data_IF_841021187921
#
_entry.id   IF_841021187921
#
_cell.length_a   1.000
_cell.length_b   1.000
_cell.length_c   1.000
_cell.angle_alpha   90.00
_cell.angle_beta   90.00
_cell.angle_gamma   90.00
#
_symmetry.space_group_name_H-M   'P 1'
#
loop_
_entity.id
_entity.type
_entity.pdbx_description
1 polymer ?
#
# COMPACT_ATOMS: atom_id res chain seq x y z
N UNK A 1 -17.26 -13.01 37.21
CA UNK A 1 -17.27 -12.22 35.77
C UNK A 1 -17.20 -13.39 34.92
N UNK A 2 -17.43 -14.13 33.64
CA UNK A 2 -17.05 -14.76 32.39
C UNK A 2 -16.13 -14.16 31.97
N UNK A 3 -14.91 -15.01 31.17
CA UNK A 3 -14.15 -14.06 30.09
C UNK A 3 -14.77 -12.95 29.48
N UNK A 4 -16.16 -14.19 28.77
CA UNK A 4 -17.02 -13.15 27.70
C UNK A 4 -17.45 -12.28 28.24
N UNK A 5 -18.00 -11.78 29.36
CA UNK A 5 -18.21 -10.98 29.78
C UNK A 5 -17.15 -9.57 30.55
N UNK A 6 -16.12 -10.05 30.36
CA UNK A 6 -14.98 -9.25 30.49
C UNK A 6 -14.23 -8.78 28.98
N UNK A 7 -14.76 -9.69 27.91
CA UNK A 7 -14.15 -9.32 26.65
C UNK A 7 -14.86 -8.04 26.57
N UNK A 8 -16.50 -8.27 26.67
CA UNK A 8 -17.00 -7.35 26.34
C UNK A 8 -17.17 -6.10 26.37
N UNK A 9 -16.78 -6.10 28.33
CA UNK A 9 -16.89 -4.89 28.70
C UNK A 9 -15.98 -3.70 28.00
N UNK A 10 -14.06 -4.72 28.58
CA UNK A 10 -13.30 -3.75 27.99
C UNK A 10 -13.62 -3.45 26.17
N UNK A 11 -13.89 -4.28 25.09
CA UNK A 11 -14.26 -3.96 23.60
C UNK A 11 -15.61 -2.63 24.05
N UNK A 12 -16.28 -2.55 25.09
CA UNK A 12 -16.79 -1.19 24.69
C UNK A 12 -16.09 -0.24 25.22
N UNK A 13 -15.28 0.00 26.28
CA UNK A 13 -14.64 1.13 26.87
C UNK A 13 -12.98 1.68 25.52
N UNK A 14 -12.92 0.73 25.11
CA UNK A 14 -11.47 1.07 24.19
C UNK A 14 -11.42 2.23 23.20
N UNK A 15 -10.79 2.39 23.23
CA UNK A 15 -10.37 3.96 22.24
C UNK A 15 -10.70 3.63 20.69
N UNK A 16 -10.72 4.24 19.84
CA UNK A 16 -10.62 4.20 18.28
C UNK A 16 -9.51 4.02 18.08
N UNK A 17 -8.36 4.31 18.82
CA UNK A 17 -6.89 3.99 18.16
C UNK A 17 -6.82 2.01 18.65
N UNK A 18 -6.92 1.89 20.12
CA UNK A 18 -7.00 0.89 20.40
C UNK A 18 -7.56 -0.86 19.18
N UNK A 19 -8.65 0.06 19.47
CA UNK A 19 -9.50 -0.70 18.29
C UNK A 19 -9.51 -0.59 16.79
N UNK A 20 -8.30 0.29 16.23
CA UNK A 20 -7.73 0.20 14.48
C UNK A 20 -6.63 -0.69 14.79
N UNK A 21 -5.59 -0.50 16.51
CA UNK A 21 -4.54 -1.73 15.75
C UNK A 21 -4.98 -2.95 16.37
N UNK A 22 -5.60 -2.78 17.08
CA UNK A 22 -6.11 -4.42 16.75
C UNK A 22 -7.15 -5.54 15.83
N UNK A 23 -8.05 -4.38 14.89
CA UNK A 23 -8.34 -4.96 14.12
C UNK A 23 -7.54 -5.07 12.89
N UNK A 24 -6.66 -4.06 12.92
CA UNK A 24 -5.38 -3.64 11.90
C UNK A 24 -4.72 -5.00 12.15
N UNK A 25 -4.33 -5.39 13.55
CA UNK A 25 -3.17 -7.04 13.70
C UNK A 25 -3.94 -8.32 12.93
N UNK A 26 -5.27 -8.01 13.38
CA UNK A 26 -6.33 -9.30 12.93
C UNK A 26 -6.06 -9.39 11.50
N UNK A 27 -6.15 -8.38 11.26
CA UNK A 27 -6.85 -7.73 9.53
C UNK A 27 -5.18 -8.78 8.82
N UNK A 28 -4.06 -8.71 9.07
CA UNK A 28 -2.72 -8.44 9.21
C UNK A 28 -2.53 -10.46 9.30
N UNK A 29 -3.34 -10.59 10.24
CA UNK A 29 -3.25 -11.99 10.39
C UNK A 29 -3.94 -12.85 9.36
N UNK A 30 -5.20 -12.30 9.23
CA UNK A 30 -5.92 -13.06 8.23
C UNK A 30 -5.60 -12.62 6.68
N UNK A 31 -5.21 -11.71 6.59
CA UNK A 31 -4.78 -11.94 5.39
C UNK A 31 -3.17 -12.44 4.88
N UNK A 32 -2.23 -12.92 5.78
CA UNK A 32 -1.39 -13.89 6.25
C UNK A 32 -2.08 -15.47 5.96
N UNK A 33 -2.89 -15.48 6.89
CA UNK A 33 -3.84 -16.96 6.94
C UNK A 33 -4.46 -17.56 5.83
N UNK A 34 -4.73 -16.40 4.23
CA UNK A 34 -5.41 -16.45 3.81
C UNK A 34 -4.59 -17.00 2.37
N UNK A 35 -4.53 -18.07 1.89
CA UNK A 35 -3.58 -18.28 1.07
C UNK A 35 -4.44 -17.98 -0.76
N UNK A 36 -3.76 -17.32 -1.30
CA UNK A 36 -4.07 -17.18 -2.43
C UNK A 36 -2.96 -17.95 -3.45
N UNK A 37 -2.95 -18.29 -4.57
CA UNK A 37 -1.85 -18.32 -5.62
C UNK A 37 -1.56 -17.33 -6.15
N UNK A 38 -0.30 -16.89 -6.24
CA UNK A 38 0.87 -16.32 -6.21
C UNK A 38 0.44 -15.67 -7.54
N UNK A 39 -0.15 -15.95 -8.46
CA UNK A 39 0.02 -15.92 -10.19
C UNK A 39 -1.93 -14.75 -9.84
N UNK A 40 -2.73 -15.40 -9.16
CA UNK A 40 -4.20 -14.93 -9.34
C UNK A 40 -4.48 -13.69 -9.06
N UNK A 41 -4.51 -12.42 -9.73
CA UNK A 41 -4.43 -11.18 -9.55
C UNK A 41 -6.18 -11.34 -9.12
N UNK A 42 -7.15 -12.42 -9.48
CA UNK A 42 -8.44 -12.05 -9.17
C UNK A 42 -8.37 -12.09 -7.62
N UNK A 43 -8.11 -13.59 -7.51
CA UNK A 43 -7.99 -14.02 -5.87
C UNK A 43 -7.59 -13.11 -5.10
N UNK A 44 -6.23 -12.41 -5.91
CA UNK A 44 -5.39 -11.46 -4.41
C UNK A 44 -7.09 -10.00 -4.40
N UNK A 45 -7.23 -10.05 -5.56
CA UNK A 45 -8.02 -8.42 -5.20
C UNK A 45 -9.10 -8.89 -4.36
N UNK A 46 -9.96 -10.08 -4.84
CA UNK A 46 -11.03 -10.50 -3.79
C UNK A 46 -10.38 -10.17 -2.71
N UNK A 47 -9.44 -11.32 -1.77
CA UNK A 47 -8.85 -11.24 -0.36
C UNK A 47 -8.68 -9.71 0.05
N UNK A 48 -8.03 -8.94 -0.60
CA UNK A 48 -7.50 -7.34 -0.20
C UNK A 48 -8.61 -6.69 -0.53
N UNK A 49 -9.83 -6.53 -1.29
CA UNK A 49 -11.03 -5.84 -0.65
C UNK A 49 -11.88 -6.35 0.26
N UNK A 50 -11.77 -7.54 0.39
CA UNK A 50 -12.35 -8.38 1.78
C UNK A 50 -12.09 -8.06 2.70
N UNK A 51 -10.39 -7.66 2.99
CA UNK A 51 -9.52 -7.90 4.26
C UNK A 51 -9.66 -6.52 4.52
N UNK A 52 -9.08 -5.87 3.73
CA UNK A 52 -8.22 -4.37 3.70
C UNK A 52 -8.97 -3.37 3.30
N UNK A 53 -10.37 -3.72 2.37
CA UNK A 53 -11.12 -2.32 2.47
C UNK A 53 -12.53 -2.20 2.94
N UNK A 54 -12.98 -3.81 2.93
CA UNK A 54 -14.89 -3.98 3.23
C UNK A 54 -14.72 -3.71 4.64
N UNK A 55 -14.34 -4.64 5.63
CA UNK A 55 -14.06 -4.56 6.74
C UNK A 55 -13.28 -2.97 7.65
N UNK A 56 -12.35 -2.65 7.43
CA UNK A 56 -11.88 -0.94 7.56
C UNK A 56 -12.99 -0.05 7.45
N UNK A 57 -13.70 -0.33 6.18
CA UNK A 57 -14.55 0.92 5.44
C UNK A 57 -15.79 1.03 6.93
N UNK A 58 -16.28 -0.50 6.75
CA UNK A 58 -17.67 -0.73 7.36
C UNK A 58 -17.35 -0.21 9.48
N UNK A 59 -15.79 -0.61 9.29
CA UNK A 59 -15.61 -0.58 10.64
C UNK A 59 -15.68 1.19 11.11
N UNK A 60 -15.08 1.88 10.25
CA UNK A 60 -15.14 3.17 9.98
C UNK A 60 -16.59 4.00 10.10
N UNK A 61 -17.23 3.33 9.17
CA UNK A 61 -18.74 3.79 8.99
C UNK A 61 -19.50 3.53 10.11
N UNK A 62 -19.25 2.14 10.91
CA UNK A 62 -20.30 1.92 12.02
C UNK A 62 -20.04 2.59 13.36
N UNK A 63 -18.80 3.53 13.40
CA UNK A 63 -17.89 4.55 14.53
C UNK A 63 -18.09 5.82 13.92
N UNK A 64 -18.48 6.16 13.31
CA UNK A 64 -18.82 7.68 12.60
C UNK A 64 -17.19 7.67 12.23
N UNK A 65 -16.16 7.14 11.88
CA UNK A 65 -14.82 7.64 11.89
C UNK A 65 -14.90 7.83 9.92
N UNK A 66 -13.66 9.04 9.83
CA UNK A 66 -13.50 9.20 8.77
C UNK A 66 -11.96 8.43 8.38
N UNK A 67 -11.81 7.74 7.07
CA UNK A 67 -10.67 7.49 6.65
C UNK A 67 -9.68 7.49 5.44
N UNK A 68 -9.79 9.15 5.41
CA UNK A 68 -9.47 10.17 4.47
C UNK A 68 -10.07 9.77 2.89
N UNK A 69 -11.06 9.06 2.89
CA UNK A 69 -11.61 9.54 1.69
C UNK A 69 -12.47 10.63 1.38
N UNK A 70 -11.61 11.85 1.02
CA UNK A 70 -11.68 13.27 0.30
C UNK A 70 -10.70 13.20 -1.04
N UNK A 71 -11.23 14.39 -1.54
CA UNK A 71 -10.66 14.94 -2.22
C UNK A 71 -11.07 16.42 -2.37
N UNK A 72 -9.63 17.58 -1.71
CA UNK A 72 -9.83 18.52 -1.62
C UNK A 72 -8.38 18.99 -2.02
N UNK A 73 -8.45 20.39 -2.31
CA UNK A 73 -7.25 21.05 -3.06
C UNK A 73 -5.61 21.05 -2.25
N UNK A 74 -5.76 20.63 -1.20
CA UNK A 74 -4.36 20.60 -0.42
C UNK A 74 -4.06 18.69 -0.46
N UNK A 75 -5.27 17.73 -0.47
CA UNK A 75 -4.86 16.49 -1.25
C UNK A 75 -4.47 16.20 -2.90
N UNK A 76 -4.73 17.04 -3.59
CA UNK A 76 -4.47 17.14 -5.43
C UNK A 76 -3.35 17.85 -4.96
N UNK A 77 -3.04 19.02 -4.58
CA UNK A 77 -1.98 19.47 -4.26
C UNK A 77 -0.37 18.22 -4.11
N UNK A 78 -0.63 17.65 -3.08
CA UNK A 78 0.11 17.15 -2.06
C UNK A 78 0.30 15.42 -2.88
N UNK A 79 -0.80 14.68 -3.71
CA UNK A 79 -0.59 14.13 -4.71
C UNK A 79 0.11 14.07 -5.86
N UNK A 80 0.01 15.46 -6.83
CA UNK A 80 1.02 15.36 -7.22
C UNK A 80 2.23 15.52 -7.15
N UNK A 81 2.32 16.69 -6.39
CA UNK A 81 4.27 16.46 -5.19
C UNK A 81 4.65 14.68 -5.16
N UNK A 82 3.70 14.17 -4.74
CA UNK A 82 3.71 12.82 -4.00
C UNK A 82 4.27 12.33 -5.36
N UNK A 83 3.33 12.31 -6.07
CA UNK A 83 3.59 11.41 -7.74
C UNK A 83 5.08 11.83 -8.22
N UNK A 84 5.31 13.56 -8.23
CA UNK A 84 6.10 13.66 -8.85
C UNK A 84 7.36 13.37 -8.28
N UNK A 85 7.71 13.25 -7.08
CA UNK A 85 8.97 12.73 -5.95
C UNK A 85 8.99 11.21 -6.21
N UNK A 86 8.05 10.24 -6.86
CA UNK A 86 8.18 9.08 -6.67
C UNK A 86 8.69 8.96 -8.33
N UNK A 87 7.53 9.49 -8.85
CA UNK A 87 8.04 9.13 -10.35
C UNK A 87 9.61 8.96 -11.34
N UNK A 88 10.54 9.39 -10.52
CA UNK A 88 11.87 9.09 -11.32
C UNK A 88 12.01 7.58 -10.57
N UNK A 89 11.77 7.54 -9.49
CA UNK A 89 12.02 5.94 -8.91
C UNK A 89 11.40 4.63 -9.41
N UNK A 90 10.16 4.95 -10.24
CA UNK A 90 9.56 4.03 -11.27
C UNK A 90 10.86 3.72 -12.59
N UNK A 91 11.02 5.10 -12.97
CA UNK A 91 11.68 4.93 -14.24
C UNK A 91 12.94 4.12 -13.80
N UNK A 92 13.79 4.62 -12.67
CA UNK A 92 15.12 3.51 -12.63
C UNK A 92 14.84 2.67 -11.83
N UNK A 93 13.78 2.26 -11.23
CA UNK A 93 13.22 0.47 -10.72
C UNK A 93 12.78 0.07 -12.19
N UNK A 94 12.23 0.28 -12.99
CA UNK A 94 12.00 -0.31 -14.35
C UNK A 94 13.10 -0.86 -15.04
N UNK A 95 13.98 -0.21 -14.81
CA UNK A 95 15.54 -0.57 -15.83
C UNK A 95 16.49 -1.50 -14.97
N UNK A 96 15.59 -2.07 -13.25
CA UNK A 96 16.51 -2.82 -12.99
C UNK A 96 16.59 -4.70 -13.01
N UNK A 97 17.23 -5.29 -13.49
CA UNK A 97 16.98 -6.66 -13.47
C UNK A 97 16.09 -7.39 -12.58
N UNK A 98 16.40 -6.86 -11.37
CA UNK A 98 15.54 -7.85 -10.47
C UNK A 98 14.06 -7.16 -10.68
N UNK A 99 14.02 -6.02 -10.56
CA UNK A 99 12.31 -5.68 -10.52
C UNK A 99 12.09 -5.87 -12.31
N UNK A 100 12.69 -6.14 -13.19
CA UNK A 100 12.08 -6.60 -14.61
C UNK A 100 11.95 -8.39 -14.44
N UNK A 101 12.65 -8.78 -13.75
CA UNK A 101 12.62 -10.06 -13.85
C UNK A 101 11.05 -10.86 -12.63
N UNK A 102 10.55 -10.18 -11.96
CA UNK A 102 9.52 -9.69 -11.31
C UNK A 102 8.29 -9.61 -11.71
N UNK A 103 7.86 -8.29 -12.11
CA UNK A 103 6.97 -7.60 -12.86
C UNK A 103 7.07 -7.62 -14.21
N UNK A 104 5.85 -7.62 -14.79
CA UNK A 104 4.72 -7.80 -14.09
C UNK A 104 4.21 -8.67 -13.05
N UNK A 105 3.94 -8.84 -11.84
CA UNK A 105 4.02 -9.31 -10.51
C UNK A 105 2.95 -10.54 -11.16
N UNK A 106 1.88 -9.70 -11.92
CA UNK A 106 0.91 -11.14 -12.65
C UNK A 106 0.66 -10.42 -14.29
N UNK A 107 0.47 -11.95 -14.38
CA UNK A 107 0.65 -11.99 -16.34
C UNK A 107 0.11 -11.04 -16.56
N UNK A 108 0.45 -9.92 -17.95
CA UNK A 108 -0.75 -9.13 -18.83
C UNK A 108 0.46 -9.13 -19.97
N UNK A 109 0.11 -8.35 -20.75
CA UNK A 109 0.81 -7.83 -21.95
C UNK A 109 0.17 -6.27 -22.50
N UNK A 110 0.94 -5.33 -23.43
CA UNK A 110 0.64 -4.31 -23.50
C UNK A 110 -0.58 -4.17 -24.71
N UNK A 111 -1.46 -5.33 -24.64
CA UNK A 111 -2.56 -5.02 -25.42
C UNK A 111 -3.80 -4.48 -24.55
N UNK A 112 -3.99 -3.55 -24.83
CA UNK A 112 -4.89 -2.64 -23.81
C UNK A 112 -6.65 -3.19 -23.34
N UNK A 113 -6.62 -4.96 -24.23
CA UNK A 113 -8.14 -5.68 -23.76
C UNK A 113 -7.67 -6.68 -22.72
N UNK A 114 -6.10 -6.92 -22.13
CA UNK A 114 -5.37 -7.58 -21.41
C UNK A 114 -4.74 -6.38 -20.44
N UNK A 115 -4.24 -5.26 -20.63
CA UNK A 115 -3.56 -4.43 -19.92
C UNK A 115 -4.67 -3.90 -18.79
N UNK A 116 -5.92 -3.16 -19.42
CA UNK A 116 -7.13 -2.41 -18.69
C UNK A 116 -8.00 -3.38 -17.69
N UNK A 117 -8.43 -4.39 -18.10
CA UNK A 117 -8.44 -5.37 -16.91
C UNK A 117 -7.34 -5.75 -16.03
N UNK A 118 -6.35 -5.84 -16.59
CA UNK A 118 -5.23 -5.94 -15.13
C UNK A 118 -4.91 -4.70 -14.58
N UNK A 119 -5.03 -3.62 -15.02
CA UNK A 119 -4.82 -2.40 -13.92
C UNK A 119 -5.73 -1.91 -13.52
N UNK A 120 -7.09 -2.22 -13.71
CA UNK A 120 -8.35 -1.50 -12.46
C UNK A 120 -7.96 -2.88 -11.56
N UNK A 121 -7.89 -3.56 -11.39
CA UNK A 121 -7.56 -5.50 -10.45
C UNK A 121 -6.58 -4.97 -9.74
N UNK A 122 -5.59 -4.28 -10.54
CA UNK A 122 -4.38 -3.78 -9.13
C UNK A 122 -4.38 -2.67 -8.56
N UNK A 123 -5.15 -1.73 -9.33
CA UNK A 123 -5.62 -0.45 -8.45
C UNK A 123 -6.75 -0.90 -7.31
N UNK A 124 -7.37 -1.93 -7.53
CA UNK A 124 -8.39 -2.48 -6.31
C UNK A 124 -7.60 -2.95 -5.44
N UNK A 125 -6.15 -3.65 -5.66
CA UNK A 125 -5.39 -4.21 -4.53
C UNK A 125 -4.73 -3.45 -3.88
N UNK A 126 -4.33 -2.10 -4.51
CA UNK A 126 -3.45 -0.64 -4.08
C UNK A 126 -4.35 0.06 -2.97
N UNK A 127 -5.98 0.10 -3.47
CA UNK A 127 -7.10 1.02 -2.74
C UNK A 127 -7.50 0.50 -1.51
N UNK A 128 -7.06 -0.82 -1.34
CA UNK A 128 -7.53 -1.99 -0.22
C UNK A 128 -6.65 -1.67 0.66
N UNK A 129 -5.11 -2.12 0.07
CA UNK A 129 -3.78 -1.99 0.83
C UNK A 129 -3.82 -0.21 1.35
N UNK A 130 -3.98 0.99 0.78
CA UNK A 130 -4.17 2.00 1.10
C UNK A 130 -4.95 2.54 2.50
N UNK A 131 -6.36 1.69 1.50
CA UNK A 131 -7.52 1.70 2.85
C UNK A 131 -7.01 1.40 4.35
N UNK A 132 -6.74 0.26 4.24
CA UNK A 132 -5.65 -0.27 5.46
C UNK A 132 -4.76 -0.11 6.32
N UNK A 133 -3.25 0.65 5.43
CA UNK A 133 -2.07 1.19 6.18
C UNK A 133 -2.03 2.53 6.44
N UNK A 134 -3.23 3.99 5.50
CA UNK A 134 -3.18 4.85 5.30
C UNK A 134 -4.55 4.95 6.33
N UNK A 135 -5.48 4.55 5.87
CA UNK A 135 -6.89 4.89 6.20
C UNK A 135 -7.17 4.19 7.98
N UNK A 136 -7.06 3.18 8.15
CA UNK A 136 -7.36 2.81 9.49
C UNK A 136 -5.80 2.86 10.35
N UNK A 137 -4.83 3.02 9.89
CA UNK A 137 -3.54 2.57 10.88
C UNK A 137 -3.25 3.96 11.07
N UNK A 138 -3.62 5.60 9.69
CA UNK A 138 -2.71 6.70 9.79
C UNK A 138 -3.88 7.71 9.70
N UNK A 139 -4.48 7.89 9.08
CA UNK A 139 -5.08 8.88 8.94
C UNK A 139 -6.74 8.84 9.86
N UNK A 140 -7.16 7.64 10.34
CA UNK A 140 -7.95 7.18 10.86
C UNK A 140 -8.06 7.35 12.07
N UNK A 141 -6.80 7.46 12.42
CA UNK A 141 -6.54 7.78 13.91
C UNK A 141 -5.80 8.80 14.30
N UNK A 142 -5.50 9.60 13.08
CA UNK A 142 -4.67 10.97 13.41
C UNK A 142 -5.32 11.66 14.76
N UNK A 143 -6.16 11.95 14.94
CA UNK A 143 -7.17 12.35 16.03
C UNK A 143 -6.64 12.15 17.19
N UNK A 144 -6.39 11.00 17.02
CA UNK A 144 -6.07 9.90 18.88
C UNK A 144 -4.81 10.00 18.43
N UNK A 145 -3.76 9.97 18.00
CA UNK A 145 -2.50 9.55 18.31
C UNK A 145 -1.61 10.80 17.60
N UNK A 146 -2.31 11.73 16.33
CA UNK A 146 -1.48 12.71 15.85
C UNK A 146 -0.44 11.98 15.25
N UNK A 147 0.63 13.16 14.26
CA UNK A 147 1.55 12.50 13.36
C UNK A 147 2.63 11.33 13.98
N UNK A 148 2.37 10.32 14.82
CA UNK A 148 3.33 9.62 15.29
C UNK A 148 2.32 8.51 14.88
N UNK A 149 1.00 8.53 14.02
CA UNK A 149 -0.01 7.88 13.44
C UNK A 149 0.93 6.84 12.08
N UNK A 150 1.91 7.84 11.44
CA UNK A 150 2.48 7.04 10.30
C UNK A 150 3.49 6.45 10.14
N UNK A 151 3.83 5.85 12.03
CA UNK A 151 5.06 5.27 12.01
C UNK A 151 3.66 3.73 12.70
N UNK A 152 3.04 3.38 12.55
CA UNK A 152 1.99 2.15 12.90
C UNK A 152 2.31 1.03 12.01
N UNK A 153 2.93 1.50 10.89
CA UNK A 153 2.50 0.60 9.42
C UNK A 153 4.12 0.12 9.30
N UNK A 154 4.81 0.60 9.09
CA UNK A 154 6.09 0.54 8.13
C UNK A 154 6.50 -0.97 8.82
N UNK A 155 6.47 -1.68 9.94
CA UNK A 155 7.18 -3.02 10.07
C UNK A 155 6.04 -3.56 9.15
N UNK A 156 5.05 -3.71 9.27
CA UNK A 156 3.97 -4.96 8.82
C UNK A 156 4.00 -4.50 7.42
N UNK A 157 4.03 -3.09 6.81
CA UNK A 157 4.23 -2.89 5.20
C UNK A 157 6.26 -3.54 4.25
N UNK A 158 6.72 -3.27 4.95
CA UNK A 158 8.13 -3.97 4.87
C UNK A 158 7.71 -5.78 4.87
N UNK A 159 7.21 -6.29 5.90
CA UNK A 159 6.89 -7.91 6.22
C UNK A 159 6.29 -8.27 5.22
N UNK A 160 5.39 -7.66 4.58
CA UNK A 160 4.39 -8.21 3.13
C UNK A 160 5.33 -7.75 2.03
N UNK A 161 5.94 -7.45 2.22
CA UNK A 161 7.40 -6.70 0.76
C UNK A 161 8.22 -8.21 1.13
N UNK A 162 8.11 -8.88 1.77
CA UNK A 162 9.15 -10.19 1.89
C UNK A 162 8.65 -11.24 0.71
N UNK A 163 10.05 -11.61 0.29
CA UNK A 163 9.49 -12.02 -1.00
C UNK A 163 9.76 -10.95 -2.53
N UNK A 164 9.52 -10.06 -2.33
CA UNK A 164 9.88 -8.93 -3.40
C UNK A 164 10.93 -9.05 -3.83
N UNK A 165 11.75 -8.09 -5.01
CA UNK A 165 12.66 -7.58 -5.04
C UNK A 165 13.52 -7.19 -3.96
N UNK A 166 14.97 -7.00 -3.40
CA UNK A 166 15.54 -6.80 -2.33
C UNK A 166 15.15 -5.43 -2.17
N UNK A 167 15.27 -4.25 -3.27
CA UNK A 167 15.53 -3.50 -3.23
C UNK A 167 14.06 -2.76 -2.67
N UNK A 168 13.01 -3.17 -3.12
CA UNK A 168 11.43 -3.00 -2.68
C UNK A 168 11.44 -3.15 -1.37
N UNK A 169 12.08 -4.20 -0.86
CA UNK A 169 12.03 -4.82 0.66
C UNK A 169 12.81 -3.72 1.89
N UNK A 170 13.95 -3.22 1.14
CA UNK A 170 14.89 -1.95 1.68
C UNK A 170 14.52 -0.64 1.82
N UNK A 171 13.14 -0.31 0.74
CA UNK A 171 12.67 0.68 0.58
C UNK A 171 11.46 1.00 1.01
N UNK A 172 11.01 -0.18 1.21
CA UNK A 172 9.41 -0.29 1.65
C UNK A 172 8.86 0.59 3.51
N UNK A 173 9.22 0.31 4.35
CA UNK A 173 9.08 0.64 5.41
C UNK A 173 9.63 2.73 5.31
N UNK A 174 10.87 2.79 5.03
CA UNK A 174 10.79 4.63 4.72
C UNK A 174 10.16 5.14 3.48
N UNK A 175 9.21 4.38 2.35
CA UNK A 175 7.95 4.75 1.42
C UNK A 175 6.85 4.37 2.18
N UNK A 176 6.68 3.97 3.12
CA UNK A 176 5.67 3.89 4.07
C UNK A 176 5.18 4.98 4.71
N UNK A 177 6.10 5.36 5.77
CA UNK A 177 6.63 6.33 6.16
C UNK A 177 6.32 7.69 5.63
N UNK A 178 7.13 8.25 4.36
CA UNK A 178 6.95 8.57 3.41
C UNK A 178 5.26 9.31 3.07
N UNK A 179 4.70 8.05 2.55
CA UNK A 179 2.83 8.35 1.95
C UNK A 179 2.16 8.57 3.47
N UNK A 180 2.14 7.58 4.40
CA UNK A 180 2.23 8.19 5.67
C UNK A 180 1.88 9.48 6.01
N UNK A 181 2.85 10.23 6.12
CA UNK A 181 3.57 11.63 6.38
C UNK A 181 2.67 12.55 5.55
N UNK A 182 2.62 11.80 4.18
CA UNK A 182 1.74 13.44 3.19
C UNK A 182 0.15 13.01 3.34
N UNK A 183 -0.20 11.73 3.64
CA UNK A 183 -1.56 11.70 3.66
C UNK A 183 -1.86 12.25 4.99
N UNK A 184 -1.76 11.92 6.43
CA UNK A 184 -1.65 12.63 7.23
C UNK A 184 -1.39 13.98 6.78
N UNK A 185 -0.53 14.48 6.00
CA UNK A 185 -0.73 16.10 6.04
C UNK A 185 -2.30 16.87 5.51
N UNK A 186 -2.34 15.85 4.57
CA UNK A 186 -3.52 15.91 3.76
C UNK A 186 -4.95 15.41 4.55
N UNK A 187 -4.58 14.98 5.20
CA UNK A 187 -6.07 13.75 5.52
C UNK A 187 -6.69 12.58 4.70
N UNK A 188 -5.80 13.01 3.32
CA UNK A 188 -6.45 11.97 2.49
C UNK A 188 -5.51 11.10 1.82
N UNK A 189 -6.16 9.96 1.78
CA UNK A 189 -5.32 8.87 0.96
C UNK A 189 -5.07 8.67 -0.58
N UNK A 190 -5.40 9.76 -0.83
CA UNK A 190 -5.53 10.19 -2.83
C UNK A 190 -3.94 10.50 -2.79
N UNK A 191 -3.01 10.67 -2.25
CA UNK A 191 -2.16 11.19 -2.74
C UNK A 191 -1.25 9.53 -2.63
N UNK A 192 -1.30 8.76 -1.72
CA UNK A 192 -0.52 6.89 -2.32
C UNK A 192 -1.29 6.35 -2.37
N UNK A 193 -3.04 6.37 -2.89
CA UNK A 193 -3.54 5.93 -3.71
C UNK A 193 -2.96 6.09 -5.18
N UNK A 194 -2.85 7.18 -5.75
CA UNK A 194 -2.24 7.60 -6.80
C UNK A 194 -0.93 7.48 -7.15
N UNK A 195 -0.03 7.87 -6.01
CA UNK A 195 1.73 7.53 -5.94
C UNK A 195 1.89 6.01 -5.91
N UNK A 196 0.89 5.25 -5.66
CA UNK A 196 1.28 3.79 -5.74
C UNK A 196 0.16 2.86 -6.67
N UNK A 197 -1.00 3.26 -7.18
CA UNK A 197 -1.63 2.54 -7.92
C UNK A 197 -1.54 2.89 -9.45
N UNK A 198 -1.25 3.58 -9.56
CA UNK A 198 -0.78 4.41 -11.08
C UNK A 198 0.99 4.65 -11.27
N UNK A 199 1.57 4.74 -10.19
CA UNK A 199 2.78 4.33 -10.30
C UNK A 199 3.20 2.54 -10.71
N UNK A 200 2.34 1.88 -9.57
CA UNK A 200 2.58 0.42 -10.21
C UNK A 200 2.14 -0.36 -11.69
N UNK A 201 1.11 0.67 -11.62
CA UNK A 201 0.87 0.48 -13.04
C UNK A 201 1.77 0.84 -13.96
N UNK A 202 2.33 2.11 -14.05
CA UNK A 202 3.15 2.59 -14.44
C UNK A 202 4.45 1.58 -14.69
N UNK A 203 4.81 0.96 -13.57
CA UNK A 203 5.98 -0.01 -13.46
C UNK A 203 5.30 -1.32 -14.49
N UNK A 204 4.37 -1.81 -14.77
CA UNK A 204 4.00 -2.54 -15.05
C UNK A 204 4.18 -2.48 -16.78
N UNK A 205 3.85 -1.95 -16.95
CA UNK A 205 3.90 -0.60 -18.68
C UNK A 205 5.39 -0.52 -19.05
N UNK A 206 6.35 -0.09 -17.88
CA UNK A 206 7.86 0.31 -18.00
C UNK A 206 8.32 -1.01 -18.33
N UNK A 207 8.26 -2.39 -17.64
CA UNK A 207 8.87 -3.74 -17.26
C UNK A 207 8.55 -4.43 -18.64
N UNK A 208 7.55 -4.00 -19.25
CA UNK A 208 6.94 -4.52 -20.41
C UNK A 208 7.20 -3.93 -21.96
N UNK A 209 8.01 -3.18 -21.95
CA UNK A 209 8.78 -2.24 -22.95
C UNK A 209 10.32 -2.22 -22.48
N UNK A 210 11.02 -1.94 -23.70
CA UNK A 210 12.26 -1.61 -23.22
C UNK A 210 12.62 -0.69 -22.47
N UNK A 211 13.87 -1.06 -21.92
CA UNK A 211 13.94 -0.45 -20.56
C UNK A 211 14.04 1.32 -20.93
N UNK A 212 14.04 2.26 -19.91
CA UNK A 212 13.99 3.79 -20.95
C UNK A 212 15.02 4.42 -20.43
N UNK A 213 15.82 3.65 -19.48
CA UNK A 213 17.44 3.82 -19.22
C UNK A 213 18.46 2.58 -19.13
N UNK A 214 19.62 2.27 -19.68
CA UNK A 214 20.10 1.17 -20.09
C UNK A 214 20.28 0.64 -18.68
N UNK A 215 19.91 -0.56 -18.31
CA UNK A 215 20.05 -1.45 -17.22
C UNK A 215 21.49 -1.04 -16.58
N UNK A 216 22.43 -1.40 -17.59
CA UNK A 216 24.36 -1.18 -16.82
C UNK A 216 24.61 -0.09 -16.23
N UNK A 217 23.63 0.89 -17.02
CA UNK A 217 23.79 2.69 -16.72
C UNK A 217 23.47 2.89 -14.67
N UNK A 218 22.13 1.75 -14.37
CA UNK A 218 21.35 2.42 -13.43
C UNK A 218 22.15 1.55 -12.69
N UNK A 219 22.87 0.41 -12.77
CA UNK A 219 23.65 -1.15 -12.14
C UNK A 219 24.94 -0.56 -11.28
N UNK A 220 25.16 0.53 -12.66
CA UNK A 220 26.58 1.16 -12.44
C UNK A 220 26.39 2.04 -10.96
N UNK A 221 25.60 2.62 -11.16
CA UNK A 221 24.84 4.27 -10.38
C UNK A 221 25.03 3.78 -9.00
N UNK A 222 24.13 2.37 -8.53
CA UNK A 222 23.51 1.65 -7.83
C UNK A 222 24.23 0.94 -6.85
N UNK A 223 25.69 0.09 -7.70
CA UNK A 223 26.55 -0.39 -7.07
C UNK A 223 26.83 -0.30 -5.79
N UNK A 224 26.33 0.54 -5.11
CA UNK A 224 26.82 0.96 -4.02
C UNK A 224 25.87 0.41 -2.83
N UNK A 225 24.85 0.04 -3.25
CA UNK A 225 23.63 -0.48 -1.90
C UNK A 225 23.90 -1.89 -1.78
N UNK A 226 23.76 -2.19 -0.56
CA UNK A 226 23.91 -3.48 -0.13
C UNK A 226 23.48 -4.69 -0.58
N UNK A 227 22.37 -4.66 -1.41
CA UNK A 227 21.30 -5.67 -1.60
C UNK A 227 21.86 -5.75 -3.20
N UNK A 228 21.01 -6.89 -3.18
CA UNK A 228 21.07 -7.49 -4.87
C UNK A 228 19.75 -6.54 -6.20
N UNK A 229 20.06 -6.40 -7.01
CA UNK A 229 19.52 -5.24 -7.72
C UNK A 229 19.41 -5.84 -9.66
#
# INVERSE_FOLDING_TARGET
MSVHARLRDAAAESTWLQRSVVVGLALSIAWSSWSVPPSDLTARAVRDVVVFLLIPATLAATHGRDLGFHVDRRALRDTLALAAFVFPFYLVGASLPSIRAYYPMWETSTALGEFLPHMVQQLLVVVAAETYYRGLLCVGVSDEFGFKSVFISPVVYALHHVGKPPIELLLSGPTDVLFGAVDYHSQSLLPSIVAHGLGLTLLDWLTLHDPVIPPEAVLSALRWLPVPL
#
